data_IF_444197835819
#
_entry.id   IF_444197835819
#
_cell.length_a   1.000
_cell.length_b   1.000
_cell.length_c   1.000
_cell.angle_alpha   90.00
_cell.angle_beta   90.00
_cell.angle_gamma   90.00
#
_symmetry.space_group_name_H-M   'P 1'
#
loop_
_entity.id
_entity.type
_entity.pdbx_description
1 polymer ?
#
# COMPACT_ATOMS: atom_id res chain seq x y z
N UNK A 1 -9.23 -1.43 25.96
CA UNK A 1 -9.42 0.55 25.79
C UNK A 1 -9.14 0.26 24.22
N UNK A 2 -10.33 1.08 23.32
CA UNK A 2 -9.92 1.49 21.93
C UNK A 2 -9.53 2.84 22.22
N UNK A 3 -8.31 2.40 21.42
CA UNK A 3 -7.25 4.06 21.55
C UNK A 3 -8.28 4.37 20.38
N UNK A 4 -8.19 5.85 20.13
CA UNK A 4 -8.54 6.20 19.21
C UNK A 4 -7.35 6.51 18.32
N UNK A 5 -7.83 6.12 16.69
CA UNK A 5 -6.91 6.05 15.53
C UNK A 5 -6.26 7.45 15.77
N UNK A 6 -6.41 8.62 15.83
CA UNK A 6 -5.40 9.97 15.97
C UNK A 6 -4.58 9.24 16.80
N UNK A 7 -4.85 9.12 17.84
CA UNK A 7 -3.86 9.01 19.20
C UNK A 7 -2.82 7.40 18.89
N UNK A 8 -3.46 6.78 18.13
CA UNK A 8 -2.47 5.64 17.68
C UNK A 8 -1.41 6.05 16.39
N UNK A 9 -1.90 6.78 15.53
CA UNK A 9 -1.01 7.66 14.55
C UNK A 9 -0.20 8.37 15.06
N UNK A 10 -0.24 9.36 16.24
CA UNK A 10 0.34 10.31 17.01
C UNK A 10 1.46 9.49 17.70
N UNK A 11 1.32 8.30 18.40
CA UNK A 11 2.00 7.36 19.14
C UNK A 11 2.92 7.33 18.17
N UNK A 12 2.38 6.10 17.17
CA UNK A 12 3.20 5.68 16.23
C UNK A 12 4.46 6.37 15.65
N UNK A 13 4.14 7.74 15.26
CA UNK A 13 4.81 8.75 14.69
C UNK A 13 6.10 9.23 15.68
N UNK A 14 5.86 9.35 16.88
CA UNK A 14 5.99 9.81 18.06
C UNK A 14 7.89 8.88 18.63
N UNK A 15 6.99 7.49 18.77
CA UNK A 15 8.05 6.29 18.82
C UNK A 15 9.02 6.32 18.06
N UNK A 16 8.53 6.65 16.76
CA UNK A 16 9.84 5.84 15.85
C UNK A 16 10.14 7.52 15.48
N UNK A 17 10.02 8.31 16.13
CA UNK A 17 10.35 9.63 15.57
C UNK A 17 10.90 10.27 14.11
N UNK A 18 9.59 9.85 13.19
CA UNK A 18 9.51 9.43 11.87
C UNK A 18 10.11 11.11 11.21
N UNK A 19 10.46 10.89 10.40
CA UNK A 19 10.50 12.26 9.03
C UNK A 19 10.07 12.08 8.52
N UNK A 20 9.75 13.49 8.26
CA UNK A 20 8.62 13.73 6.75
C UNK A 20 9.34 14.05 5.82
N UNK A 21 9.18 13.21 4.55
CA UNK A 21 9.58 13.57 3.00
C UNK A 21 9.12 14.50 2.52
N UNK A 22 9.09 15.86 2.23
CA UNK A 22 8.41 16.70 1.33
C UNK A 22 6.91 17.09 2.12
N UNK A 23 7.18 18.65 2.12
CA UNK A 23 5.69 19.36 2.73
C UNK A 23 4.53 19.45 1.22
N UNK A 24 3.51 18.45 1.58
CA UNK A 24 2.52 18.69 1.63
C UNK A 24 2.03 17.97 0.40
N UNK A 25 2.58 16.99 -0.08
CA UNK A 25 1.78 15.87 -1.12
C UNK A 25 2.59 14.67 -1.01
N UNK A 26 2.29 14.05 0.54
CA UNK A 26 3.07 12.61 0.75
C UNK A 26 1.68 11.67 1.53
N UNK A 27 1.66 10.61 0.78
CA UNK A 27 0.93 9.71 1.58
C UNK A 27 1.49 8.78 2.29
N UNK A 28 1.27 10.01 3.65
CA UNK A 28 1.55 9.42 5.09
C UNK A 28 0.79 8.08 5.98
N UNK A 29 -0.23 7.65 5.33
CA UNK A 29 -1.27 6.36 5.62
C UNK A 29 -1.68 5.94 4.38
N UNK A 30 -1.41 4.76 4.59
CA UNK A 30 -2.03 3.86 3.68
C UNK A 30 -2.66 2.61 4.40
N UNK A 31 -3.46 2.01 3.21
CA UNK A 31 -4.49 0.56 3.90
C UNK A 31 -3.83 -0.46 3.10
N UNK A 32 -3.93 -1.72 3.58
CA UNK A 32 -3.82 -2.90 2.85
C UNK A 32 -5.86 -3.40 2.74
N UNK A 33 -6.31 -3.52 1.72
CA UNK A 33 -7.25 -4.07 2.08
C UNK A 33 -7.49 -6.14 1.61
N UNK A 34 -7.81 -6.29 2.46
CA UNK A 34 -8.10 -8.32 1.89
C UNK A 34 -9.17 -8.74 2.16
N UNK A 35 -9.91 -9.25 1.07
CA UNK A 35 -11.54 -9.68 0.78
C UNK A 35 -11.92 -10.44 0.15
N UNK A 36 -12.91 -10.78 -0.53
CA UNK A 36 -13.73 -11.31 -1.94
C UNK A 36 -14.92 -10.94 -2.23
N UNK A 37 -15.19 -11.48 -2.87
CA UNK A 37 -16.67 -11.21 -3.21
C UNK A 37 -17.88 -12.35 -2.57
N UNK A 38 -18.88 -12.21 -2.90
CA UNK A 38 -20.07 -13.02 -2.33
C UNK A 38 -19.70 -14.37 -2.31
N UNK A 39 -19.54 -15.05 -3.53
CA UNK A 39 -19.06 -16.47 -3.50
C UNK A 39 -18.16 -16.98 -3.10
N UNK A 40 -16.99 -16.19 -2.69
CA UNK A 40 -15.82 -16.29 -2.00
C UNK A 40 -16.32 -16.79 -0.50
N UNK A 41 -17.16 -15.84 0.39
CA UNK A 41 -17.77 -15.78 1.32
C UNK A 41 -18.61 -17.33 1.64
N UNK A 42 -19.13 -17.85 0.87
CA UNK A 42 -20.62 -18.83 0.70
C UNK A 42 -19.69 -20.20 0.92
N UNK A 43 -18.14 -20.27 0.67
CA UNK A 43 -17.76 -21.69 0.70
C UNK A 43 -17.17 -21.94 2.09
N UNK A 44 -17.10 -20.88 3.03
CA UNK A 44 -16.92 -20.83 4.55
C UNK A 44 -17.54 -21.66 4.94
N UNK A 45 -17.45 -22.91 6.21
CA UNK A 45 -18.22 -23.24 6.98
C UNK A 45 -18.86 -22.29 7.84
N UNK A 46 -18.43 -21.55 8.75
CA UNK A 46 -18.79 -20.60 9.52
C UNK A 46 -17.75 -19.51 9.77
N UNK A 47 -18.23 -18.70 10.78
CA UNK A 47 -17.58 -17.24 11.14
C UNK A 47 -16.17 -17.75 11.92
N UNK A 48 -15.67 -18.61 12.64
CA UNK A 48 -14.17 -19.23 12.56
C UNK A 48 -13.61 -19.19 11.84
N UNK A 49 -13.62 -19.71 10.78
CA UNK A 49 -13.16 -20.26 9.46
C UNK A 49 -12.96 -18.89 8.68
N UNK A 50 -13.90 -17.80 9.11
CA UNK A 50 -13.35 -16.63 7.91
C UNK A 50 -12.11 -15.65 9.18
N UNK A 51 -12.29 -15.70 10.25
CA UNK A 51 -11.43 -15.31 12.13
C UNK A 51 -10.30 -15.86 11.02
N UNK A 52 -10.26 -17.24 10.92
CA UNK A 52 -9.31 -18.20 10.76
C UNK A 52 -8.57 -17.17 9.26
N UNK A 53 -8.84 -17.22 8.45
CA UNK A 53 -8.63 -16.77 7.37
C UNK A 53 -8.03 -15.03 7.32
N UNK A 54 -8.91 -13.84 8.06
CA UNK A 54 -8.17 -13.23 8.47
C UNK A 54 -7.23 -12.88 9.27
N UNK A 55 -7.01 -14.01 10.11
CA UNK A 55 -5.32 -13.42 11.59
C UNK A 55 -4.64 -14.12 9.88
N UNK A 56 -4.33 -15.05 8.93
CA UNK A 56 -3.57 -15.12 8.27
C UNK A 56 -3.17 -14.04 7.18
N UNK A 57 -4.01 -13.36 6.81
CA UNK A 57 -4.01 -11.98 5.91
C UNK A 57 -3.39 -11.04 6.87
N UNK A 58 -3.50 -11.02 8.13
CA UNK A 58 -2.92 -10.05 8.94
C UNK A 58 -1.53 -10.33 9.08
N UNK A 59 -1.34 -11.49 9.44
CA UNK A 59 0.22 -12.13 9.81
C UNK A 59 1.11 -12.35 8.52
N UNK A 60 0.34 -12.04 7.07
CA UNK A 60 0.64 -11.86 5.97
C UNK A 60 1.43 -10.22 5.71
N UNK A 61 0.09 -9.46 6.33
CA UNK A 61 0.60 -7.88 6.15
C UNK A 61 1.73 -7.43 7.11
N UNK A 62 1.74 -7.80 7.92
CA UNK A 62 2.78 -7.94 9.14
C UNK A 62 4.32 -8.00 8.43
N UNK A 63 3.95 -8.87 7.53
CA UNK A 63 5.54 -9.66 6.98
C UNK A 63 5.52 -8.80 6.01
N UNK A 64 4.92 -8.23 5.44
CA UNK A 64 4.41 -7.50 3.88
C UNK A 64 5.21 -6.33 4.69
N UNK A 65 4.23 -5.35 5.33
CA UNK A 65 4.49 -4.48 5.14
C UNK A 65 5.03 -3.60 6.44
N UNK A 66 5.05 -4.63 7.81
CA UNK A 66 5.66 -4.25 8.76
C UNK A 66 6.79 -3.41 8.76
N UNK A 67 6.97 -2.81 9.68
CA UNK A 67 8.57 -2.28 9.90
C UNK A 67 9.24 -2.83 10.75
N UNK A 68 10.38 -3.39 10.34
CA UNK A 68 11.53 -4.29 10.76
C UNK A 68 10.24 -5.75 10.84
N UNK A 69 9.33 -6.31 9.95
CA UNK A 69 8.58 -7.63 10.09
C UNK A 69 8.26 -7.58 11.57
N UNK A 70 7.27 -6.72 12.24
CA UNK A 70 6.70 -6.30 12.71
C UNK A 70 5.57 -5.21 13.03
N UNK A 71 4.54 -5.49 14.18
CA UNK A 71 3.21 -4.42 13.99
C UNK A 71 3.88 -2.54 14.14
N UNK A 72 4.73 -2.40 14.37
CA UNK A 72 4.74 -1.04 15.07
C UNK A 72 4.48 0.02 14.32
N UNK A 73 4.38 -0.37 12.72
CA UNK A 73 3.82 1.09 11.99
C UNK A 73 2.10 0.63 11.75
N UNK A 74 1.85 -0.41 12.42
CA UNK A 74 0.10 -0.66 11.64
C UNK A 74 -0.23 -0.01 13.45
N UNK A 75 -1.38 1.32 12.15
CA UNK A 75 -2.24 1.73 13.39
C UNK A 75 -3.52 0.85 14.14
N UNK A 76 -3.89 0.28 12.97
CA UNK A 76 -5.48 -0.72 13.57
C UNK A 76 -5.51 -1.44 12.37
N UNK A 77 -5.94 -3.07 12.49
CA UNK A 77 -6.96 -3.87 11.41
C UNK A 77 -8.28 -3.96 12.07
N UNK A 78 -9.03 -3.62 10.97
CA UNK A 78 -10.05 -3.86 11.10
C UNK A 78 -11.04 -4.49 10.03
N UNK A 79 -11.96 -4.90 10.79
CA UNK A 79 -12.92 -6.62 9.63
C UNK A 79 -13.96 -5.83 10.10
N UNK A 80 -14.62 -5.23 8.12
CA UNK A 80 -15.90 -4.81 8.10
C UNK A 80 -16.80 -5.64 7.86
N UNK A 81 -17.70 -6.09 8.27
CA UNK A 81 -18.53 -7.11 7.18
C UNK A 81 -20.28 -6.41 7.18
N UNK A 82 -20.13 -6.58 5.68
CA UNK A 82 -21.52 -5.86 5.26
C UNK A 82 -22.23 -7.18 4.31
N UNK A 83 -23.64 -7.53 4.22
CA UNK A 83 -24.31 -8.67 4.23
C UNK A 83 -23.87 -9.64 2.95
N UNK A 84 -23.11 -8.91 2.14
CA UNK A 84 -22.37 -9.54 0.65
C UNK A 84 -20.97 -9.05 0.93
N UNK A 85 -20.24 -8.73 1.74
CA UNK A 85 -19.05 -8.61 1.64
C UNK A 85 -18.02 -8.18 3.14
N UNK A 86 -17.01 -9.41 2.86
CA UNK A 86 -16.46 -9.33 4.19
C UNK A 86 -14.96 -8.91 4.26
N UNK A 87 -14.21 -7.85 4.48
CA UNK A 87 -12.92 -6.98 4.32
C UNK A 87 -12.41 -7.02 5.74
N UNK A 88 -11.20 -7.05 5.81
CA UNK A 88 -9.99 -7.00 6.60
C UNK A 88 -9.57 -5.58 5.88
N UNK A 89 -8.70 -4.00 6.75
CA UNK A 89 -8.55 -2.77 6.45
C UNK A 89 -7.70 -3.15 7.11
N UNK A 90 -6.21 -3.23 6.96
CA UNK A 90 -5.27 -2.57 7.88
C UNK A 90 -4.10 -1.42 7.13
N UNK A 91 -4.60 -0.31 8.41
CA UNK A 91 -4.11 0.68 8.08
C UNK A 91 -2.73 0.90 8.65
N UNK A 92 -1.62 1.72 7.94
CA UNK A 92 -0.33 1.78 8.08
C UNK A 92 0.58 2.70 8.10
N UNK A 93 1.24 3.08 8.40
CA UNK A 93 2.42 4.02 8.48
C UNK A 93 3.63 3.66 6.99
N UNK A 94 3.97 3.98 5.85
CA UNK A 94 4.78 3.61 4.97
C UNK A 94 6.02 4.05 5.46
N UNK A 95 7.12 3.33 6.52
CA UNK A 95 7.75 3.83 6.94
C UNK A 95 9.23 3.14 6.59
N UNK A 96 10.27 3.46 6.31
CA UNK A 96 11.65 3.14 5.69
C UNK A 96 12.73 3.67 6.47
N UNK A 97 13.88 2.49 6.84
CA UNK A 97 14.93 3.15 7.08
C UNK A 97 16.01 3.62 6.49
N UNK A 98 15.70 3.07 5.00
CA UNK A 98 17.01 3.55 4.29
C UNK A 98 15.95 4.39 3.10
N UNK A 99 16.43 5.40 2.21
CA UNK A 99 16.34 6.33 1.35
C UNK A 99 17.02 6.38 0.54
N UNK A 100 17.02 7.46 -0.61
CA UNK A 100 17.76 8.51 -2.02
C UNK A 100 18.16 9.80 -1.19
N UNK A 101 18.90 10.01 -1.89
CA UNK A 101 18.95 11.40 -1.31
C UNK A 101 19.85 12.02 -2.86
N UNK A 102 19.23 13.49 -3.29
CA UNK A 102 19.88 13.94 -4.46
C UNK A 102 21.26 14.43 -3.51
N UNK A 103 22.71 13.86 -4.47
CA UNK A 103 24.07 14.78 -3.89
C UNK A 103 23.88 15.88 -4.60
N UNK A 104 23.75 17.56 -3.92
CA UNK A 104 24.27 18.59 -4.74
C UNK A 104 25.29 18.98 -4.49
N UNK A 105 25.95 19.82 -5.39
CA UNK A 105 26.98 20.76 -5.30
C UNK A 105 26.98 22.02 -4.88
N UNK A 106 28.16 22.63 -4.81
CA UNK A 106 28.04 24.00 -4.24
C UNK A 106 27.39 25.27 -5.46
N UNK A 107 26.63 25.13 -6.52
CA UNK A 107 25.89 25.47 -7.38
C UNK A 107 24.62 26.00 -7.25
N UNK A 108 24.41 27.10 -7.30
CA UNK A 108 22.90 27.53 -7.03
C UNK A 108 22.46 27.08 -8.13
N UNK A 109 21.07 27.06 -8.36
CA UNK A 109 19.95 27.42 -9.97
C UNK A 109 20.02 28.76 -9.40
N UNK A 110 18.85 29.27 -10.47
CA UNK A 110 18.23 30.54 -10.72
C UNK A 110 17.18 30.65 -9.66
N UNK A 111 16.89 29.85 -9.16
CA UNK A 111 15.68 29.98 -7.98
C UNK A 111 16.00 29.76 -6.83
N UNK A 112 17.55 29.96 -6.45
CA UNK A 112 18.41 29.27 -4.63
C UNK A 112 18.52 27.75 -4.59
N UNK A 113 18.08 27.42 -5.69
CA UNK A 113 18.11 25.63 -4.66
C UNK A 113 19.63 25.07 -5.68
N UNK A 114 20.43 24.52 -4.96
CA UNK A 114 21.26 23.05 -5.06
C UNK A 114 21.43 22.76 -6.43
N UNK A 115 21.93 22.90 -6.84
CA UNK A 115 22.23 22.10 -8.66
C UNK A 115 22.69 20.42 -7.96
N UNK A 116 21.52 19.55 -8.27
CA UNK A 116 22.28 18.78 -8.14
C UNK A 116 23.31 17.73 -9.32
N UNK A 117 24.28 17.06 -8.61
CA UNK A 117 25.23 16.66 -9.24
C UNK A 117 24.64 15.49 -10.20
N UNK A 118 25.63 15.25 -11.53
CA UNK A 118 24.94 14.68 -12.58
C UNK A 118 26.30 13.77 -12.81
N UNK A 119 26.57 12.69 -13.24
CA UNK A 119 27.53 11.72 -13.53
C UNK A 119 27.86 12.06 -15.07
N UNK A 120 29.10 11.42 -15.72
CA UNK A 120 29.04 11.80 -16.77
C UNK A 120 28.36 11.23 -18.27
N UNK A 121 27.11 10.66 -17.79
CA UNK A 121 26.17 10.08 -18.66
C UNK A 121 25.04 11.41 -18.49
N UNK A 122 25.52 12.10 -17.41
CA UNK A 122 24.15 13.13 -17.00
C UNK A 122 23.13 12.99 -16.19
N UNK A 123 23.19 11.50 -15.97
CA UNK A 123 22.23 11.50 -15.02
C UNK A 123 22.53 11.75 -13.07
N UNK A 124 21.58 11.61 -12.37
CA UNK A 124 21.36 12.76 -11.54
C UNK A 124 22.02 11.44 -10.26
N UNK A 125 23.19 11.77 -9.44
CA UNK A 125 23.48 11.22 -8.77
C UNK A 125 22.84 11.24 -7.28
N UNK A 126 22.69 9.62 -6.74
CA UNK A 126 22.07 10.07 -5.38
C UNK A 126 23.17 9.17 -4.61
N UNK A 127 22.64 9.38 -3.69
CA UNK A 127 23.61 8.38 -1.90
C UNK A 127 21.99 7.57 -1.50
N UNK A 128 22.65 6.82 -0.68
CA UNK A 128 21.61 6.15 -0.20
C UNK A 128 22.10 6.61 1.20
N UNK A 129 20.94 6.98 2.25
CA UNK A 129 20.99 7.55 3.44
C UNK A 129 20.29 6.18 4.19
N UNK A 130 21.01 5.75 5.46
CA UNK A 130 20.45 4.47 6.38
C UNK A 130 19.94 5.49 7.62
N UNK A 131 19.11 5.12 8.48
CA UNK A 131 18.75 5.59 9.81
C UNK A 131 17.59 4.52 10.26
N UNK A 132 18.38 4.29 11.26
CA UNK A 132 17.09 2.61 12.34
C UNK A 132 16.72 3.97 13.34
N UNK A 133 17.33 5.19 13.65
CA UNK A 133 16.97 6.27 14.85
C UNK A 133 15.71 7.14 14.47
N UNK A 134 15.57 7.00 13.11
CA UNK A 134 14.61 8.66 12.51
C UNK A 134 14.10 7.71 10.98
N UNK A 135 13.56 6.86 11.06
CA UNK A 135 12.96 6.25 9.74
C UNK A 135 12.56 7.76 8.49
N UNK A 136 12.26 7.24 7.38
CA UNK A 136 11.93 8.47 6.69
C UNK A 136 10.28 8.02 6.37
N UNK A 137 9.21 8.67 6.50
CA UNK A 137 7.67 8.32 6.20
C UNK A 137 7.58 8.52 5.01
N UNK A 138 7.80 8.15 3.93
CA UNK A 138 7.80 8.04 2.16
C UNK A 138 7.00 7.01 1.51
N UNK A 139 5.74 6.95 1.12
CA UNK A 139 5.27 6.03 -0.03
C UNK A 139 6.52 5.42 -1.12
N UNK A 140 6.97 6.36 -1.93
CA UNK A 140 7.46 5.75 -2.95
C UNK A 140 9.15 5.00 -2.96
N UNK A 141 9.93 5.11 -1.23
CA UNK A 141 11.19 4.89 -1.12
C UNK A 141 10.66 3.73 -0.28
N UNK A 142 9.42 3.23 -0.14
CA UNK A 142 8.70 2.17 0.74
C UNK A 142 8.53 1.34 -0.24
N UNK A 143 8.06 1.67 -1.38
CA UNK A 143 7.67 0.24 -2.30
C UNK A 143 8.45 0.02 -3.39
N UNK A 144 9.56 1.06 -3.66
CA UNK A 144 10.99 1.07 -3.89
C UNK A 144 11.53 -0.29 -3.65
N UNK A 145 11.74 0.11 -2.83
CA UNK A 145 12.34 -1.18 -1.86
C UNK A 145 11.72 -2.46 -1.03
N UNK A 146 10.35 -2.62 -1.53
CA UNK A 146 9.57 -3.64 -2.24
C UNK A 146 9.66 -4.73 -3.68
N UNK A 147 10.11 -3.77 -4.80
CA UNK A 147 9.71 -4.01 -5.86
C UNK A 147 9.53 -2.85 -6.77
N UNK A 148 9.32 -1.92 -6.54
CA UNK A 148 9.34 -0.46 -7.03
C UNK A 148 7.63 -0.60 -7.59
N UNK A 149 7.81 -0.67 -9.19
CA UNK A 149 6.51 -0.89 -9.79
C UNK A 149 5.86 -1.72 -10.18
N UNK A 150 6.62 -3.37 -9.85
CA UNK A 150 6.17 -4.25 -9.64
C UNK A 150 5.64 -4.82 -8.51
N UNK A 151 6.13 -4.02 -7.61
CA UNK A 151 5.85 -4.88 -5.92
C UNK A 151 4.39 -4.94 -5.86
N UNK A 152 3.40 -4.41 -5.89
CA UNK A 152 1.56 -4.56 -6.53
C UNK A 152 1.36 -5.94 -6.73
N UNK A 153 1.71 -6.07 -8.17
CA UNK A 153 1.74 -7.43 -8.74
C UNK A 153 2.16 -8.74 -8.00
N UNK A 154 3.76 -8.23 -7.50
CA UNK A 154 4.38 -9.51 -6.98
C UNK A 154 3.59 -9.85 -5.41
N UNK A 155 2.80 -8.46 -4.70
CA UNK A 155 2.17 -8.79 -3.40
C UNK A 155 0.87 -9.74 -3.70
N UNK A 156 0.33 -8.91 -4.61
CA UNK A 156 -0.47 -10.08 -5.56
C UNK A 156 -0.28 -11.61 -5.30
N UNK A 157 0.74 -11.76 -6.42
CA UNK A 157 1.00 -13.36 -6.17
C UNK A 157 1.34 -13.66 -5.20
N UNK A 158 2.51 -13.12 -4.25
CA UNK A 158 2.52 -14.01 -3.35
C UNK A 158 1.33 -14.07 -2.18
N UNK A 159 0.43 -13.43 -2.03
CA UNK A 159 -1.13 -13.47 -1.77
C UNK A 159 -1.45 -14.67 -1.97
N UNK A 160 -1.74 -14.46 -3.33
CA UNK A 160 -2.74 -15.53 -4.08
C UNK A 160 -2.20 -16.99 -3.57
N UNK A 161 -0.52 -17.30 -4.02
CA UNK A 161 0.04 -18.68 -3.32
C UNK A 161 0.14 -18.99 -2.21
N UNK A 162 0.31 -18.05 -1.06
CA UNK A 162 0.44 -18.43 -0.20
C UNK A 162 -0.88 -18.70 0.85
N UNK A 163 -1.65 -17.53 0.54
CA UNK A 163 -2.69 -17.43 1.35
C UNK A 163 -4.40 -17.91 0.38
N UNK A 164 -4.64 -17.29 -0.18
CA UNK A 164 -5.95 -17.28 -1.16
C UNK A 164 -6.14 -18.28 -1.74
N UNK A 165 -5.24 -19.22 -2.57
CA UNK A 165 -5.36 -20.27 -3.14
C UNK A 165 -6.31 -21.76 -2.33
N UNK A 166 -5.30 -21.54 -1.11
CA UNK A 166 -5.45 -22.74 0.26
C UNK A 166 -6.96 -22.20 0.54
N UNK A 167 -7.96 -21.24 0.08
CA UNK A 167 -9.43 -21.17 0.50
C UNK A 167 -10.33 -20.81 -0.80
N UNK A 168 -9.71 -21.81 -2.02
CA UNK A 168 -10.67 -22.00 -2.98
C UNK A 168 -10.63 -20.42 -4.14
N UNK A 169 -9.79 -19.66 -3.21
CA UNK A 169 -9.77 -18.07 -4.32
C UNK A 169 -9.29 -18.49 -5.65
N UNK A 170 -10.75 -17.81 -6.43
CA UNK A 170 -9.69 -17.67 -8.32
C UNK A 170 -8.80 -16.90 -8.45
N UNK A 171 -7.95 -16.94 -8.51
CA UNK A 171 -6.83 -15.42 -8.93
C UNK A 171 -7.56 -14.68 -10.28
N UNK A 172 -7.80 -13.65 -9.96
CA UNK A 172 -8.27 -12.72 -10.68
C UNK A 172 -7.17 -12.30 -12.07
N UNK A 173 -7.26 -11.60 -12.88
CA UNK A 173 -6.51 -11.27 -13.92
C UNK A 173 -5.66 -10.28 -13.45
N UNK A 174 -4.43 -10.79 -13.93
CA UNK A 174 -3.09 -10.12 -13.50
C UNK A 174 -4.05 -8.32 -14.16
N UNK A 175 -4.11 -7.07 -13.14
CA UNK A 175 -4.22 -5.67 -13.95
C UNK A 175 -3.02 -4.95 -14.32
N UNK A 176 -1.77 -6.05 -14.77
CA UNK A 176 -0.68 -5.42 -15.62
C UNK A 176 -1.18 -6.25 -17.12
N UNK A 177 -1.93 -6.74 -17.47
CA UNK A 177 -2.60 -6.74 -18.42
C UNK A 177 -3.96 -5.76 -18.77
N UNK A 178 -4.62 -5.48 -18.56
CA UNK A 178 -5.42 -4.53 -18.05
C UNK A 178 -5.30 -2.83 -18.58
N UNK A 179 -5.13 -2.27 -19.48
CA UNK A 179 -4.70 -1.32 -19.55
C UNK A 179 -5.04 -0.31 -18.94
N UNK A 180 -4.54 0.28 -18.59
CA UNK A 180 -4.92 1.51 -17.49
C UNK A 180 -6.25 2.10 -18.25
N UNK A 181 -7.70 1.89 -17.36
CA UNK A 181 -8.58 2.57 -18.40
C UNK A 181 -9.05 3.42 -17.32
N UNK A 182 -8.92 5.14 -17.39
CA UNK A 182 -9.22 6.19 -16.85
C UNK A 182 -10.60 6.16 -16.59
N UNK A 183 -10.94 6.81 -15.40
CA UNK A 183 -12.47 6.87 -15.03
C UNK A 183 -12.96 7.26 -16.19
N UNK A 184 -13.01 8.65 -16.92
CA UNK A 184 -13.91 8.94 -17.95
C UNK A 184 -13.95 7.78 -19.24
N UNK A 185 -12.90 6.92 -19.19
CA UNK A 185 -12.93 5.60 -20.43
C UNK A 185 -14.31 4.63 -20.03
N UNK A 186 -13.79 4.05 -18.92
CA UNK A 186 -14.69 3.98 -18.16
C UNK A 186 -16.57 3.91 -18.00
N UNK A 187 -16.84 5.53 -17.75
CA UNK A 187 -18.22 6.27 -17.85
C UNK A 187 -18.08 6.31 -19.38
N UNK A 188 -17.81 6.33 -20.21
CA UNK A 188 -18.11 6.46 -21.98
C UNK A 188 -18.17 5.01 -22.12
N UNK A 189 -17.40 3.91 -21.50
CA UNK A 189 -17.97 2.61 -21.84
C UNK A 189 -19.27 2.22 -21.63
N UNK A 190 -19.49 2.55 -20.17
CA UNK A 190 -21.00 2.00 -19.60
C UNK A 190 -22.07 2.97 -20.13
N UNK A 191 -21.80 4.24 -20.93
CA UNK A 191 -23.06 4.82 -20.86
C UNK A 191 -23.66 4.22 -22.59
N UNK A 192 -22.61 3.54 -22.92
CA UNK A 192 -22.47 2.91 -24.65
C UNK A 192 -23.70 1.54 -24.67
N UNK A 193 -23.35 0.43 -23.50
CA UNK A 193 -23.83 -0.89 -23.20
C UNK A 193 -25.38 0.06 -22.56
N UNK A 194 -26.22 0.51 -22.23
CA UNK A 194 -27.51 1.08 -21.66
C UNK A 194 -28.03 -0.09 -20.66
N UNK A 195 -26.92 -0.24 -19.79
CA UNK A 195 -27.08 -0.97 -18.78
C UNK A 195 -26.66 -0.26 -17.74
N UNK A 196 -27.88 0.03 -16.61
CA UNK A 196 -27.94 0.73 -15.53
C UNK A 196 -26.91 -0.51 -14.26
N UNK A 197 -25.77 -0.70 -14.51
CA UNK A 197 -24.91 -1.28 -13.52
C UNK A 197 -24.19 -0.25 -12.78
N UNK A 198 -24.64 0.00 -11.37
CA UNK A 198 -23.97 0.87 -10.84
C UNK A 198 -22.24 0.22 -10.67
N UNK A 199 -21.85 0.42 -11.55
CA UNK A 199 -19.74 0.13 -11.84
C UNK A 199 -19.70 0.77 -10.50
N UNK A 200 -19.27 -0.17 -9.48
CA UNK A 200 -18.46 0.77 -8.29
C UNK A 200 -17.61 1.18 -8.93
N UNK A 201 -16.68 2.66 -8.61
CA UNK A 201 -15.40 3.13 -9.29
C UNK A 201 -14.52 1.95 -8.44
N UNK A 202 -13.94 1.67 -9.06
CA UNK A 202 -12.52 1.06 -8.74
C UNK A 202 -11.82 2.43 -8.16
N UNK A 203 -12.13 2.29 -7.06
CA UNK A 203 -11.13 3.39 -6.41
C UNK A 203 -9.84 2.75 -6.61
N UNK A 204 -8.58 3.34 -6.18
CA UNK A 204 -7.38 3.47 -6.43
C UNK A 204 -6.63 2.63 -5.06
N UNK A 205 -7.82 1.71 -4.73
CA UNK A 205 -7.64 0.75 -3.76
C UNK A 205 -7.40 -0.91 -3.98
N UNK A 206 -6.16 -1.10 -3.57
CA UNK A 206 -5.29 -2.01 -4.12
C UNK A 206 -6.51 -3.59 -3.42
N UNK A 207 -7.40 -3.71 -4.52
CA UNK A 207 -7.69 -5.18 -3.99
C UNK A 207 -6.30 -6.44 -3.57
N UNK A 208 -6.08 -7.00 -2.67
CA UNK A 208 -5.25 -8.23 -2.64
C UNK A 208 -6.31 -9.22 -2.12
#
# INVERSE_FOLDING_TARGET
MVSNFEQEWKRIKTEHNARFYNRGKNITLECLQFGGNHEFWDDFPDEYEILAYFKKCYAFAIETIGYKQTDRNIICAIIVTEPNRRNLFVYYLPLTNSWQRKVCGNEFSQCGSRLQLRNDDGEPIYRTIHSDVKPLLCHSEFWKQRGGLTSYSDLQERFYNEISYRYGAERGESLSRLKYTSKEQIKRFNRKEGDDYDVMPITSDIWI
#
